data_IF_857924842021
#
_entry.id   IF_857924842021
#
_cell.length_a   1.000
_cell.length_b   1.000
_cell.length_c   1.000
_cell.angle_alpha   90.00
_cell.angle_beta   90.00
_cell.angle_gamma   90.00
#
_symmetry.space_group_name_H-M   'P 1'
#
loop_
_entity.id
_entity.type
_entity.pdbx_description
1 polymer ?
#
# COMPACT_ATOMS: atom_id res chain seq x y z
N UNK A 1 8.59 -30.76 22.84
CA UNK A 1 7.95 -30.90 22.21
C UNK A 1 8.71 -30.99 21.08
N UNK A 2 7.59 -32.12 20.09
CA UNK A 2 7.64 -32.36 18.76
C UNK A 2 7.24 -31.63 17.63
N UNK A 3 7.65 -30.79 16.84
CA UNK A 3 6.88 -30.00 16.11
C UNK A 3 6.44 -31.05 14.87
N UNK A 4 4.99 -30.97 14.38
CA UNK A 4 4.75 -31.88 13.62
C UNK A 4 5.03 -31.56 12.14
N UNK A 5 5.66 -32.60 11.63
CA UNK A 5 6.11 -32.64 10.53
C UNK A 5 5.45 -32.39 9.13
N UNK A 6 5.51 -31.00 8.19
CA UNK A 6 4.69 -30.27 7.80
C UNK A 6 4.71 -30.99 6.11
N UNK A 7 3.57 -31.72 5.90
CA UNK A 7 3.61 -32.50 4.36
C UNK A 7 3.54 -32.05 3.32
N UNK A 8 4.47 -32.10 2.24
CA UNK A 8 4.05 -31.32 0.94
C UNK A 8 2.46 -31.53 0.29
N UNK A 9 2.06 -32.49 0.74
CA UNK A 9 0.00 -32.82 0.71
C UNK A 9 -0.27 -31.93 1.47
N UNK A 10 -0.22 -31.55 2.72
CA UNK A 10 -0.57 -30.69 3.45
C UNK A 10 -0.57 -29.39 2.88
N UNK A 11 0.63 -28.54 2.71
CA UNK A 11 0.68 -27.73 1.56
C UNK A 11 -0.20 -27.65 0.62
N UNK A 12 -0.18 -28.41 0.06
CA UNK A 12 -0.74 -28.46 -1.74
C UNK A 12 -2.63 -28.17 -1.14
N UNK A 13 -2.88 -28.92 -0.41
CA UNK A 13 -4.43 -29.10 0.29
C UNK A 13 -4.59 -27.36 1.07
N UNK A 14 -3.64 -26.76 1.91
CA UNK A 14 -3.77 -25.56 2.04
C UNK A 14 -3.53 -24.13 1.16
N UNK A 15 -2.86 -24.44 -0.04
CA UNK A 15 -2.67 -23.47 -1.42
C UNK A 15 -4.19 -23.88 -2.26
N UNK A 16 -4.86 -25.11 -2.40
CA UNK A 16 -6.14 -25.38 -2.88
C UNK A 16 -7.11 -24.64 -2.09
N UNK A 17 -6.70 -24.21 -0.78
CA UNK A 17 -7.91 -23.76 -0.13
C UNK A 17 -7.74 -22.75 0.12
N UNK A 18 -6.84 -22.05 0.02
CA UNK A 18 -6.55 -20.45 -0.26
C UNK A 18 -6.95 -19.72 -1.39
N UNK A 19 -6.60 -20.38 -3.16
CA UNK A 19 -6.91 -20.42 -4.40
C UNK A 19 -8.98 -20.74 -4.52
N UNK A 20 -9.01 -21.62 -4.25
CA UNK A 20 -10.58 -21.59 -3.76
C UNK A 20 -11.51 -19.94 -2.76
N UNK A 21 -10.98 -19.92 -1.68
CA UNK A 21 -11.00 -18.95 -1.02
C UNK A 21 -10.61 -17.35 -1.82
N UNK A 22 -10.22 -17.44 -2.47
CA UNK A 22 -9.63 -16.19 -3.31
C UNK A 22 -10.67 -15.81 -4.39
N UNK A 23 -10.81 -17.20 -5.42
CA UNK A 23 -12.17 -17.09 -5.76
C UNK A 23 -13.61 -16.88 -5.38
N UNK A 24 -13.98 -17.46 -4.26
CA UNK A 24 -14.90 -17.36 -3.59
C UNK A 24 -15.36 -16.27 -3.26
N UNK A 25 -13.71 -15.61 -3.02
CA UNK A 25 -14.64 -13.57 -2.36
C UNK A 25 -14.53 -12.70 -3.49
N UNK A 26 -13.92 -13.20 -5.07
CA UNK A 26 -13.95 -12.54 -6.38
C UNK A 26 -15.51 -12.22 -6.70
N UNK A 27 -15.85 -13.88 -6.48
CA UNK A 27 -17.80 -14.03 -6.86
C UNK A 27 -18.50 -13.75 -5.55
N UNK A 28 -18.37 -12.99 -4.62
CA UNK A 28 -18.96 -12.38 -3.77
C UNK A 28 -19.01 -10.80 -4.03
N UNK A 29 -18.23 -10.68 -5.03
CA UNK A 29 -18.07 -9.42 -5.00
C UNK A 29 -19.37 -9.21 -6.58
N UNK A 30 -20.47 -8.17 -6.41
CA UNK A 30 -21.31 -8.24 -7.41
C UNK A 30 -20.53 -7.67 -8.48
N UNK A 31 -20.67 -8.57 -9.75
CA UNK A 31 -20.11 -8.64 -11.19
C UNK A 31 -20.19 -6.43 -11.35
N UNK A 32 -19.39 -5.85 -10.91
CA UNK A 32 -18.90 -4.74 -11.33
C UNK A 32 -18.13 -4.82 -12.51
N UNK A 33 -18.81 -4.65 -13.69
CA UNK A 33 -18.37 -4.92 -15.12
C UNK A 33 -16.97 -4.62 -14.74
N UNK A 34 -15.96 -5.72 -15.58
CA UNK A 34 -14.83 -5.95 -15.57
C UNK A 34 -14.00 -4.28 -15.90
N UNK A 35 -13.56 -3.43 -14.59
CA UNK A 35 -12.92 -2.17 -14.74
C UNK A 35 -11.80 -2.16 -15.95
N UNK A 36 -11.81 -1.68 -16.93
CA UNK A 36 -11.01 -1.89 -18.08
C UNK A 36 -10.00 -1.72 -17.32
N UNK A 37 -8.42 -2.62 -17.40
CA UNK A 37 -7.73 -2.51 -16.89
C UNK A 37 -6.86 -1.79 -16.10
N UNK A 38 -6.73 -0.25 -16.47
CA UNK A 38 -6.98 1.22 -16.26
C UNK A 38 -7.53 1.37 -15.05
N UNK A 39 -8.95 1.12 -14.77
CA UNK A 39 -9.64 1.15 -13.75
C UNK A 39 -9.20 -0.13 -12.57
N UNK A 40 -9.32 -1.13 -12.90
CA UNK A 40 -8.80 -2.15 -12.21
C UNK A 40 -7.38 -1.88 -11.85
N UNK A 41 -6.25 -1.32 -12.15
CA UNK A 41 -5.05 -0.96 -11.83
C UNK A 41 -5.23 0.33 -10.94
N UNK A 42 -5.94 1.06 -10.88
CA UNK A 42 -6.42 2.24 -9.75
C UNK A 42 -7.03 2.08 -8.79
N UNK A 43 -8.14 0.92 -8.77
CA UNK A 43 -8.10 0.06 -7.29
C UNK A 43 -7.63 -0.49 -6.96
N UNK A 44 -6.26 -1.24 -7.26
CA UNK A 44 -5.41 -1.84 -6.78
C UNK A 44 -4.26 -0.97 -6.28
N UNK A 45 -3.91 -0.01 -6.52
CA UNK A 45 -3.50 1.27 -6.01
C UNK A 45 -3.80 1.99 -4.87
N UNK A 46 -5.18 1.99 -4.84
CA UNK A 46 -6.00 2.50 -3.94
C UNK A 46 -5.65 1.63 -2.77
N UNK A 47 -6.30 0.46 -2.79
CA UNK A 47 -5.98 -0.88 -1.87
C UNK A 47 -4.48 -0.65 -1.04
N UNK A 48 -3.29 -0.52 -2.03
CA UNK A 48 -1.87 -0.53 -1.66
C UNK A 48 -2.09 0.61 -1.08
N UNK A 49 -2.36 2.05 -1.29
CA UNK A 49 -2.01 3.00 -0.55
C UNK A 49 -3.02 3.30 0.93
N UNK A 50 -3.98 2.38 0.98
CA UNK A 50 -5.08 2.33 2.31
C UNK A 50 -3.97 1.11 3.33
N UNK A 51 -3.52 0.22 2.75
CA UNK A 51 -2.42 -0.52 3.54
C UNK A 51 -1.21 -0.56 3.73
N UNK A 52 -0.47 0.69 3.22
CA UNK A 52 0.82 1.70 3.16
C UNK A 52 -0.08 2.09 4.56
N UNK A 53 -0.66 3.16 4.39
CA UNK A 53 -1.06 3.97 5.14
C UNK A 53 -1.83 3.14 6.97
N UNK A 54 -2.14 2.31 6.83
CA UNK A 54 -2.43 1.67 7.87
C UNK A 54 -1.30 1.17 8.63
N UNK A 55 -0.28 0.45 7.62
CA UNK A 55 1.05 0.04 8.38
C UNK A 55 1.61 1.21 8.91
N UNK A 56 1.77 2.34 8.30
CA UNK A 56 2.23 3.25 8.96
C UNK A 56 2.09 4.04 10.43
N UNK A 57 0.63 3.85 10.11
CA UNK A 57 0.19 4.06 11.64
C UNK A 57 0.03 3.17 12.70
N UNK A 58 0.43 1.65 12.15
CA UNK A 58 0.86 0.73 13.33
C UNK A 58 2.21 0.77 13.63
N UNK A 59 3.30 1.07 12.94
CA UNK A 59 4.33 0.93 13.17
C UNK A 59 4.69 2.34 13.43
N UNK A 60 4.37 3.63 13.23
CA UNK A 60 4.63 4.60 14.02
C UNK A 60 5.39 5.49 12.50
N UNK A 61 5.38 5.07 11.33
CA UNK A 61 6.21 5.04 10.13
C UNK A 61 6.53 6.57 10.04
N UNK A 62 7.34 7.48 10.04
CA UNK A 62 7.81 8.79 9.68
C UNK A 62 8.38 8.52 8.13
N UNK A 63 8.69 10.02 7.64
CA UNK A 63 9.59 10.11 6.51
C UNK A 63 11.05 9.90 6.64
N UNK A 64 11.40 10.18 8.36
CA UNK A 64 12.76 9.80 8.27
C UNK A 64 12.99 8.22 8.17
N UNK A 65 12.01 7.34 8.40
CA UNK A 65 12.07 5.79 8.72
C UNK A 65 12.69 5.43 6.90
N UNK A 66 11.50 6.12 5.94
CA UNK A 66 11.86 6.24 4.71
C UNK A 66 12.76 6.23 3.95
N UNK A 67 13.61 7.72 4.38
CA UNK A 67 14.73 8.33 4.10
C UNK A 67 15.93 7.35 4.37
N UNK A 68 16.14 6.89 5.72
CA UNK A 68 17.47 6.18 6.32
C UNK A 68 17.50 5.12 5.63
N UNK A 69 16.50 4.65 4.42
CA UNK A 69 16.53 3.16 3.47
C UNK A 69 17.73 3.72 2.10
N UNK A 70 17.80 5.26 2.22
CA UNK A 70 18.05 5.65 0.72
C UNK A 70 19.74 6.24 1.27
N UNK A 71 20.58 5.88 0.45
CA UNK A 71 22.00 6.45 0.50
C UNK A 71 21.90 8.05 1.33
N UNK A 72 22.56 8.68 1.88
CA UNK A 72 22.67 10.13 2.56
C UNK A 72 22.27 11.01 1.70
N UNK A 73 23.17 10.85 0.20
CA UNK A 73 22.97 12.01 -1.24
C UNK A 73 21.97 12.17 -1.63
N UNK A 74 21.47 10.61 -1.98
CA UNK A 74 20.03 10.92 -2.62
C UNK A 74 18.64 10.68 -1.99
N UNK A 75 18.79 10.86 -0.64
CA UNK A 75 17.76 11.11 0.38
C UNK A 75 17.83 12.75 0.87
N UNK A 76 18.57 13.24 0.71
CA UNK A 76 18.70 14.87 1.15
C UNK A 76 18.42 15.43 -0.41
N UNK A 77 18.40 14.95 -1.36
CA UNK A 77 18.41 15.60 -2.57
C UNK A 77 16.77 15.57 -3.01
N UNK A 78 16.64 14.72 -2.89
CA UNK A 78 14.41 14.04 -2.34
C UNK A 78 14.24 15.49 -1.54
N UNK A 79 14.38 15.21 -0.23
CA UNK A 79 13.78 15.98 0.62
C UNK A 79 13.82 17.78 0.20
N UNK A 80 15.13 17.95 -0.15
CA UNK A 80 15.58 19.48 -0.92
C UNK A 80 14.25 19.66 -1.79
N UNK A 81 13.98 18.74 -2.91
CA UNK A 81 13.36 19.09 -3.87
C UNK A 81 12.15 19.00 -4.12
N UNK A 82 11.25 18.56 -2.48
CA UNK A 82 9.93 18.30 -1.74
C UNK A 82 9.72 20.15 -1.46
N UNK A 83 10.99 20.67 -1.06
CA UNK A 83 11.17 21.30 0.00
C UNK A 83 10.69 22.67 -1.12
N UNK A 84 11.47 22.83 -2.36
CA UNK A 84 11.45 23.49 -3.45
C UNK A 84 9.98 24.03 -3.58
N UNK A 85 9.93 22.35 -4.07
CA UNK A 85 8.51 22.70 -4.50
C UNK A 85 7.30 22.88 -3.74
N UNK A 86 7.47 22.57 -2.92
CA UNK A 86 6.04 23.26 -1.51
C UNK A 86 6.46 24.65 -1.24
N UNK A 87 8.15 25.24 -1.39
CA UNK A 87 7.70 26.61 -1.51
C UNK A 87 7.26 27.41 -2.52
N UNK A 88 7.65 26.87 -3.65
CA UNK A 88 7.23 27.34 -5.39
C UNK A 88 5.51 27.48 -5.18
N UNK A 89 4.83 26.85 -4.58
CA UNK A 89 3.32 26.94 -4.32
C UNK A 89 2.95 27.82 -3.54
N UNK A 90 2.46 28.99 -3.78
CA UNK A 90 1.81 29.80 -2.80
C UNK A 90 0.70 29.34 -2.09
N UNK A 91 0.96 29.29 -0.81
CA UNK A 91 0.04 28.47 0.10
C UNK A 91 -1.26 29.61 0.56
N UNK A 92 -2.18 29.67 -0.14
CA UNK A 92 -3.34 30.78 -0.46
C UNK A 92 -3.83 30.66 0.82
N UNK A 93 -3.47 30.82 2.22
CA UNK A 93 -4.59 31.52 3.20
C UNK A 93 -5.74 31.73 2.93
N UNK A 94 -6.83 30.89 3.52
CA UNK A 94 -7.96 31.17 3.11
C UNK A 94 -8.61 32.46 4.11
N UNK A 95 -9.01 33.69 3.75
CA UNK A 95 -8.97 34.44 4.59
C UNK A 95 -10.28 33.87 6.01
N UNK A 96 -10.37 34.64 6.43
CA UNK A 96 -11.52 34.30 7.62
C UNK A 96 -12.74 35.23 7.28
N UNK A 97 -14.02 34.18 7.38
CA UNK A 97 -15.15 34.71 7.18
C UNK A 97 -15.84 35.35 8.59
N UNK A 98 -16.16 36.85 8.26
CA UNK A 98 -16.29 37.44 9.41
C UNK A 98 -18.15 36.95 8.86
#
# INVERSE_FOLDING_TARGET
MTTPKYDYRQFQEELARLESKVESKVEKQPPSKPLGKKAAAAQRLATARDEFLALRKRHDLSVADVVAFFPEEEGIAYLQQLIVAAQAKPRRTRKPKD
#
